data_IF_711607787017
#
_entry.id   IF_711607787017
#
_cell.length_a   1.000
_cell.length_b   1.000
_cell.length_c   1.000
_cell.angle_alpha   90.00
_cell.angle_beta   90.00
_cell.angle_gamma   90.00
#
_symmetry.space_group_name_H-M   'P 1'
#
loop_
_entity.id
_entity.type
_entity.pdbx_description
1 polymer ?
#
# COMPACT_ATOMS: atom_id res chain seq x y z
N UNK A 1 -43.91 -5.86 -5.47
CA UNK A 1 -42.23 -6.51 -5.33
C UNK A 1 -41.94 -5.68 -3.87
N UNK A 2 -41.51 -6.37 -3.16
CA UNK A 2 -41.66 -5.80 -1.84
C UNK A 2 -40.17 -4.97 -1.44
N UNK A 3 -40.18 -3.80 -0.72
CA UNK A 3 -39.16 -2.82 -0.55
C UNK A 3 -37.74 -3.62 -0.16
N UNK A 4 -38.09 -4.71 0.11
CA UNK A 4 -36.83 -5.12 1.17
C UNK A 4 -36.19 -6.06 0.29
N UNK A 5 -36.75 -6.85 -0.94
CA UNK A 5 -36.06 -7.83 -1.66
C UNK A 5 -35.19 -6.80 -2.61
N UNK A 6 -36.14 -5.65 -3.06
CA UNK A 6 -34.91 -4.89 -3.68
C UNK A 6 -33.49 -4.15 -3.45
N UNK A 7 -34.33 -3.81 -1.89
CA UNK A 7 -32.94 -3.37 -1.18
C UNK A 7 -32.06 -4.68 -0.95
N UNK A 8 -32.14 -5.61 -0.80
CA UNK A 8 -31.40 -6.72 -0.55
C UNK A 8 -30.79 -7.27 -1.80
N UNK A 9 -31.26 -7.15 -3.35
CA UNK A 9 -30.99 -7.59 -4.42
C UNK A 9 -29.89 -6.18 -4.82
N UNK A 10 -30.04 -4.82 -4.52
CA UNK A 10 -28.87 -3.93 -4.62
C UNK A 10 -27.74 -4.25 -3.87
N UNK A 11 -27.65 -4.65 -2.74
CA UNK A 11 -27.12 -4.60 -1.56
C UNK A 11 -25.78 -6.11 -2.35
N UNK A 12 -26.57 -7.46 -2.78
CA UNK A 12 -26.07 -8.12 -3.36
C UNK A 12 -25.40 -7.69 -5.02
N UNK A 13 -25.67 -7.05 -5.21
CA UNK A 13 -25.03 -6.45 -6.72
C UNK A 13 -24.10 -5.29 -6.44
N UNK A 14 -24.14 -4.63 -5.63
CA UNK A 14 -22.85 -4.28 -5.55
C UNK A 14 -21.59 -5.11 -4.94
N UNK A 15 -21.63 -5.82 -4.34
CA UNK A 15 -20.85 -7.23 -4.16
C UNK A 15 -20.12 -7.23 -4.82
N UNK A 16 -20.63 -7.94 -6.17
CA UNK A 16 -20.35 -8.72 -7.33
C UNK A 16 -19.13 -7.92 -8.28
N UNK A 17 -19.66 -6.51 -8.41
CA UNK A 17 -19.20 -5.70 -9.21
C UNK A 17 -17.51 -5.64 -8.99
N UNK A 18 -16.41 -5.89 -9.15
CA UNK A 18 -15.20 -5.61 -8.70
C UNK A 18 -14.72 -4.00 -9.13
N UNK A 19 -15.53 -3.22 -8.55
CA UNK A 19 -14.72 -2.20 -8.70
C UNK A 19 -13.00 -1.87 -8.33
N UNK A 20 -12.49 -1.01 -9.13
CA UNK A 20 -11.32 -0.82 -9.25
C UNK A 20 -11.02 -0.18 -8.10
N UNK A 21 -10.73 -1.17 -6.67
CA UNK A 21 -10.22 -0.89 -5.33
C UNK A 21 -8.89 -0.20 -5.34
N UNK A 22 -8.56 0.87 -5.47
CA UNK A 22 -7.42 1.79 -5.45
C UNK A 22 -7.35 1.86 -3.56
N UNK A 23 -6.25 0.58 -3.50
CA UNK A 23 -6.46 0.41 -2.27
C UNK A 23 -4.75 1.30 -1.26
N UNK A 24 -4.56 2.28 -1.84
CA UNK A 24 -3.90 2.97 -1.22
C UNK A 24 -3.44 4.61 -1.74
N UNK A 25 -3.12 5.39 -0.36
CA UNK A 25 -2.83 6.84 -0.89
C UNK A 25 -1.37 7.30 -1.09
N UNK A 26 -0.58 6.37 -2.13
CA UNK A 26 0.87 6.73 -2.29
C UNK A 26 1.53 5.37 -1.29
N UNK A 27 2.37 5.76 -0.60
CA UNK A 27 2.90 4.92 0.83
C UNK A 27 2.59 4.82 1.78
N UNK A 28 1.27 5.18 2.19
CA UNK A 28 0.36 5.00 3.97
C UNK A 28 -0.38 4.04 3.14
N UNK A 29 -0.58 3.27 3.97
CA UNK A 29 -1.48 2.38 4.36
C UNK A 29 -3.06 3.23 4.69
N UNK A 30 -3.95 2.93 4.81
CA UNK A 30 -5.74 3.19 5.04
C UNK A 30 -5.65 3.02 6.64
N UNK A 31 -4.82 3.47 7.55
CA UNK A 31 -5.26 2.84 9.20
C UNK A 31 -3.81 2.04 9.46
N UNK A 32 -3.61 1.80 10.03
CA UNK A 32 -2.56 1.04 11.37
C UNK A 32 -3.39 -0.24 11.79
N UNK A 33 -2.87 -1.05 11.53
CA UNK A 33 -3.03 -2.57 12.34
C UNK A 33 -4.21 -3.17 11.15
N UNK A 34 -4.09 -4.87 11.66
CA UNK A 34 -4.91 -4.99 10.39
C UNK A 34 -6.32 -4.89 10.44
N UNK A 35 -7.09 -4.87 11.84
CA UNK A 35 -8.28 -4.56 11.51
C UNK A 35 -8.66 -2.79 10.65
N UNK A 36 -8.10 -2.04 11.22
CA UNK A 36 -8.47 -0.78 10.81
C UNK A 36 -8.18 -0.77 8.95
N UNK A 37 -6.94 -1.68 8.57
CA UNK A 37 -6.76 -1.61 6.70
C UNK A 37 -8.24 -2.23 6.85
N UNK A 38 -8.52 -3.77 7.43
CA UNK A 38 -9.63 -4.32 6.69
C UNK A 38 -11.03 -3.87 6.67
N UNK A 39 -11.12 -2.50 7.47
CA UNK A 39 -12.10 -1.21 7.57
C UNK A 39 -12.18 -0.14 6.61
N UNK A 40 -10.77 -0.17 5.81
CA UNK A 40 -10.35 0.84 4.66
C UNK A 40 -10.11 2.19 5.50
N UNK A 41 -9.26 2.42 6.31
CA UNK A 41 -8.65 3.08 7.72
C UNK A 41 -9.19 3.69 8.56
N UNK A 42 -11.09 3.36 8.27
CA UNK A 42 -12.32 4.08 9.52
C UNK A 42 -12.30 3.31 10.92
N UNK A 43 -11.22 3.72 11.33
CA UNK A 43 -10.63 3.60 12.64
C UNK A 43 -10.22 4.13 14.05
N UNK A 44 -10.74 5.45 13.50
CA UNK A 44 -10.34 6.44 14.32
C UNK A 44 -11.16 6.93 16.14
N UNK A 45 -12.30 6.62 15.88
CA UNK A 45 -13.18 6.00 16.66
C UNK A 45 -13.34 4.75 17.43
N UNK A 46 -12.65 3.56 16.79
CA UNK A 46 -12.71 2.18 17.54
C UNK A 46 -11.02 2.07 18.04
N UNK A 47 -11.45 1.55 19.15
CA UNK A 47 -10.62 1.29 20.21
C UNK A 47 -10.01 -0.02 20.50
N UNK A 48 -10.32 -1.34 18.96
CA UNK A 48 -10.40 -2.29 19.17
C UNK A 48 -9.02 -3.41 19.29
N UNK A 49 -7.90 -2.75 19.09
CA UNK A 49 -6.97 -3.77 18.98
C UNK A 49 -5.53 -2.29 20.13
N UNK A 50 -4.80 -2.72 20.06
CA UNK A 50 -3.28 -1.94 20.34
C UNK A 50 -2.73 -1.15 19.71
N UNK A 51 -3.00 -1.82 18.28
CA UNK A 51 -2.62 -0.65 17.17
C UNK A 51 -3.13 0.57 16.98
N UNK A 52 -4.49 0.53 17.74
CA UNK A 52 -5.06 2.09 17.80
C UNK A 52 -4.09 3.32 18.29
N UNK A 53 -3.09 2.93 19.00
CA UNK A 53 -2.37 3.41 19.19
C UNK A 53 -1.06 4.68 18.53
N UNK A 54 -1.18 3.90 17.19
CA UNK A 54 -0.80 4.68 15.65
C UNK A 54 -1.92 5.53 15.05
N UNK A 55 -3.22 5.17 15.16
CA UNK A 55 -4.63 6.04 14.42
C UNK A 55 -5.09 6.97 15.38
N UNK A 56 -5.25 6.45 16.80
CA UNK A 56 -5.94 7.39 17.63
C UNK A 56 -5.44 7.24 18.85
N UNK A 57 -4.29 7.82 19.51
CA UNK A 57 -3.65 7.41 20.75
C UNK A 57 -4.89 7.52 21.78
N UNK A 58 -5.75 8.53 21.98
CA UNK A 58 -6.68 8.86 22.85
C UNK A 58 -7.79 7.61 23.23
N UNK A 59 -7.68 6.91 21.86
CA UNK A 59 -8.74 5.90 22.20
C UNK A 59 -7.94 4.42 22.80
N UNK A 60 -6.99 4.62 23.74
CA UNK A 60 -6.47 3.44 23.90
C UNK A 60 -6.78 3.25 25.63
N UNK A 61 -7.00 4.07 25.86
CA UNK A 61 -8.10 4.05 27.53
C UNK A 61 -8.99 2.20 27.10
N UNK A 62 -9.59 2.73 25.66
CA UNK A 62 -10.91 1.62 25.75
C UNK A 62 -10.15 0.48 25.60
N UNK A 63 -9.18 0.24 24.41
CA UNK A 63 -8.65 -1.12 24.27
C UNK A 63 -8.21 -1.73 25.25
N UNK A 64 -8.01 -2.16 26.99
CA UNK A 64 -7.72 -2.34 27.64
C UNK A 64 -6.26 -2.95 27.72
N UNK A 65 -5.97 -3.92 28.15
CA UNK A 65 -4.49 -4.46 28.53
C UNK A 65 -4.34 -5.41 27.39
N UNK A 66 -3.46 -5.25 26.11
CA UNK A 66 -3.09 -6.45 25.56
C UNK A 66 -1.81 -5.91 24.63
N UNK A 67 -1.35 -7.19 24.08
CA UNK A 67 -0.67 -7.33 23.20
C UNK A 67 -0.99 -7.98 21.53
N UNK A 68 -1.06 -7.21 20.54
CA UNK A 68 -1.58 -7.81 19.34
C UNK A 68 -0.06 -7.59 18.15
N UNK A 69 0.07 -8.13 17.55
CA UNK A 69 1.25 -8.83 16.41
C UNK A 69 -0.34 -8.84 15.01
N UNK A 70 0.90 -8.30 14.42
CA UNK A 70 0.06 -8.32 13.25
C UNK A 70 1.50 -8.44 11.77
N UNK A 71 1.40 -9.00 10.82
CA UNK A 71 1.57 -9.31 9.76
C UNK A 71 1.34 -8.99 8.42
N UNK A 72 1.66 -7.57 7.37
CA UNK A 72 0.49 -6.98 6.47
C UNK A 72 1.79 -7.69 5.35
N UNK A 73 1.04 -8.90 4.06
CA UNK A 73 1.90 -9.15 2.78
C UNK A 73 1.65 -8.17 1.68
N UNK A 74 2.72 -7.08 1.23
CA UNK A 74 2.14 -6.11 0.24
C UNK A 74 2.86 -6.53 -0.78
N UNK A 75 1.94 -6.84 -1.73
CA UNK A 75 2.74 -7.25 -3.33
C UNK A 75 2.17 -6.60 -4.55
N UNK A 76 2.90 -5.12 -4.46
CA UNK A 76 2.54 -4.13 -5.84
C UNK A 76 3.23 -4.78 -6.92
N UNK A 77 1.97 -5.01 -8.26
CA UNK A 77 2.81 -4.50 -9.45
C UNK A 77 3.17 -4.11 -10.26
N UNK A 78 4.42 -3.36 -10.50
CA UNK A 78 4.71 -1.92 -11.03
C UNK A 78 5.60 -2.21 -11.87
N UNK A 79 5.30 -1.50 -12.91
CA UNK A 79 5.67 -1.39 -14.22
C UNK A 79 6.55 -0.35 -14.62
N UNK A 80 7.49 0.62 -15.26
CA UNK A 80 8.40 1.38 -15.54
C UNK A 80 7.59 1.44 -17.52
N UNK A 81 7.49 2.35 -18.11
CA UNK A 81 7.06 2.33 -19.90
C UNK A 81 8.12 3.59 -19.65
N UNK A 82 8.62 3.60 -21.21
CA UNK A 82 9.29 4.89 -21.70
C UNK A 82 9.04 4.93 -23.12
N UNK A 83 8.27 5.95 -23.72
CA UNK A 83 7.60 5.77 -25.01
C UNK A 83 8.43 7.34 -25.55
N UNK A 84 9.06 7.32 -26.98
CA UNK A 84 9.43 8.71 -27.51
C UNK A 84 10.62 8.20 -28.26
N UNK A 85 10.88 8.81 -29.35
CA UNK A 85 11.26 9.05 -30.58
C UNK A 85 12.62 10.23 -30.20
N UNK A 86 13.93 10.25 -30.42
CA UNK A 86 14.55 10.74 -30.35
C UNK A 86 14.40 11.85 -31.82
N UNK A 87 13.65 13.10 -31.73
CA UNK A 87 13.61 14.06 -32.93
C UNK A 87 14.91 14.39 -33.26
N UNK A 88 15.00 15.04 -34.44
CA UNK A 88 16.05 15.72 -35.24
C UNK A 88 16.69 16.84 -34.25
N UNK A 89 17.36 16.78 -33.48
CA UNK A 89 17.84 18.31 -32.80
C UNK A 89 17.68 17.43 -31.30
N UNK A 90 18.18 16.25 -30.64
CA UNK A 90 18.92 16.05 -29.68
C UNK A 90 19.96 15.04 -29.61
N UNK A 91 20.58 15.47 -29.51
CA UNK A 91 22.14 13.81 -29.55
C UNK A 91 21.67 12.92 -29.30
N UNK A 92 20.88 12.34 -29.70
CA UNK A 92 20.44 10.97 -29.18
C UNK A 92 21.85 9.61 -30.16
N UNK A 93 22.97 10.55 -30.07
CA UNK A 93 23.80 9.64 -31.21
C UNK A 93 25.11 9.48 -29.78
N UNK A 94 24.80 9.60 -28.48
CA UNK A 94 25.46 8.91 -27.65
C UNK A 94 24.54 8.00 -27.31
N UNK A 95 23.49 7.39 -27.80
CA UNK A 95 22.68 6.67 -26.94
C UNK A 95 22.12 5.75 -27.95
N UNK A 96 22.67 5.83 -29.78
CA UNK A 96 21.70 5.14 -30.91
C UNK A 96 20.48 5.89 -31.38
N UNK A 97 20.58 5.61 -32.76
CA UNK A 97 19.36 6.56 -33.17
C UNK A 97 18.38 4.94 -33.38
N UNK A 98 17.52 4.78 -32.55
CA UNK A 98 16.38 4.04 -32.28
C UNK A 98 15.32 4.49 -31.28
N UNK A 99 14.06 3.61 -31.44
CA UNK A 99 12.63 4.25 -30.58
C UNK A 99 12.86 3.74 -29.26
N UNK A 100 13.05 5.19 -28.43
CA UNK A 100 13.11 4.38 -26.78
C UNK A 100 12.42 3.78 -26.43
N UNK A 101 11.37 3.13 -26.81
CA UNK A 101 10.28 2.44 -26.27
C UNK A 101 10.65 1.14 -25.36
N UNK A 102 10.77 1.45 -24.39
CA UNK A 102 11.17 0.03 -23.27
C UNK A 102 9.87 0.15 -22.50
N UNK A 103 9.49 -0.99 -21.67
CA UNK A 103 8.95 -1.26 -20.76
C UNK A 103 9.60 -2.24 -19.73
N UNK A 104 9.54 -2.12 -18.77
CA UNK A 104 9.90 -3.19 -17.95
C UNK A 104 9.37 -3.52 -16.77
N UNK A 105 9.27 -4.28 -16.02
CA UNK A 105 8.34 -4.88 -14.51
C UNK A 105 9.43 -4.73 -13.33
N UNK A 106 8.93 -4.46 -12.00
CA UNK A 106 10.06 -4.16 -11.21
C UNK A 106 9.96 -5.81 -10.76
N UNK A 107 11.06 -5.74 -10.20
CA UNK A 107 11.75 -7.28 -9.88
C UNK A 107 10.99 -7.20 -8.01
N UNK A 108 11.13 -6.02 -7.32
CA UNK A 108 10.60 -5.74 -6.10
C UNK A 108 9.04 -5.98 -6.10
N UNK A 109 8.81 -7.00 -5.69
CA UNK A 109 7.36 -7.49 -5.62
C UNK A 109 6.36 -7.81 -4.31
N UNK A 110 7.41 -8.27 -3.41
CA UNK A 110 6.50 -8.71 -2.09
C UNK A 110 7.25 -7.70 -1.14
N UNK A 111 6.61 -7.88 0.20
CA UNK A 111 6.76 -6.69 1.20
C UNK A 111 6.61 -7.14 2.16
N UNK A 112 7.18 -7.13 3.32
CA UNK A 112 6.49 -7.79 4.53
C UNK A 112 6.65 -6.55 5.59
N UNK A 113 5.62 -6.31 5.99
CA UNK A 113 5.63 -5.35 7.08
C UNK A 113 4.55 -6.11 8.33
N UNK A 114 5.93 -5.80 9.65
CA UNK A 114 5.26 -6.54 10.99
C UNK A 114 4.73 -4.90 11.57
N UNK A 115 3.72 -5.68 12.63
CA UNK A 115 3.36 -4.70 13.64
C UNK A 115 3.00 -5.03 14.35
N UNK A 116 3.44 -4.23 15.58
CA UNK A 116 3.17 -4.65 17.28
C UNK A 116 2.55 -3.96 17.80
N UNK A 117 1.70 -3.81 18.34
CA UNK A 117 0.84 -2.75 19.65
C UNK A 117 1.04 -3.03 20.42
N UNK A 118 1.34 -2.55 22.05
CA UNK A 118 1.57 -3.16 23.36
C UNK A 118 0.23 -2.20 23.85
N UNK A 119 -0.16 -2.22 24.93
CA UNK A 119 -1.26 -1.17 25.63
C UNK A 119 -1.38 -2.00 26.90
N UNK A 120 -1.05 -1.01 28.35
CA UNK A 120 -1.14 -1.55 29.72
C UNK A 120 -1.90 -0.32 30.25
N UNK A 121 -3.17 -0.75 31.32
CA UNK A 121 -3.89 0.36 31.59
C UNK A 121 -3.14 0.41 33.11
N UNK A 122 -2.41 1.90 33.16
CA UNK A 122 -2.47 2.21 34.30
C UNK A 122 -3.54 3.09 35.53
N UNK A 123 -4.49 2.90 35.18
CA UNK A 123 -5.54 3.57 35.48
C UNK A 123 -6.98 3.21 34.61
N UNK A 124 -8.20 3.18 35.28
CA UNK A 124 -9.68 3.49 34.29
C UNK A 124 -9.68 4.36 33.28
N UNK A 125 -9.05 5.34 33.24
CA UNK A 125 -8.87 6.35 32.64
C UNK A 125 -7.72 6.95 32.33
N UNK A 126 -6.81 5.88 32.40
CA UNK A 126 -4.94 6.31 32.11
C UNK A 126 -4.10 4.83 31.66
N UNK A 127 -3.68 4.97 30.34
CA UNK A 127 -2.49 3.81 29.77
C UNK A 127 -1.54 4.24 29.28
N UNK A 128 -0.63 3.49 28.81
CA UNK A 128 0.29 3.52 28.17
C UNK A 128 0.93 2.29 27.16
N UNK A 129 1.13 3.00 26.10
CA UNK A 129 1.66 2.00 25.21
C UNK A 129 2.44 2.27 24.26
N UNK A 130 2.76 1.09 23.59
CA UNK A 130 4.20 1.48 22.26
C UNK A 130 3.43 0.78 21.22
N UNK A 131 3.78 1.38 20.15
CA UNK A 131 2.97 0.99 18.80
C UNK A 131 4.38 1.23 17.83
N UNK A 132 3.90 0.09 17.33
CA UNK A 132 5.41 -0.30 15.99
C UNK A 132 4.99 -0.21 14.72
N UNK A 133 4.87 -0.20 13.46
CA UNK A 133 4.54 -0.67 11.90
C UNK A 133 5.46 -0.03 10.96
N UNK A 134 5.57 -0.55 10.12
CA UNK A 134 6.10 -0.07 8.58
C UNK A 134 5.16 0.78 8.30
N UNK A 135 5.63 2.07 7.70
CA UNK A 135 4.99 2.97 6.46
C UNK A 135 6.15 3.21 5.66
N UNK A 136 6.06 3.30 4.30
CA UNK A 136 6.72 4.08 3.38
C UNK A 136 7.75 2.80 2.79
N UNK A 137 9.10 3.18 2.27
CA UNK A 137 10.21 2.48 2.09
C UNK A 137 10.03 1.63 1.05
N UNK A 138 9.26 1.29 0.89
CA UNK A 138 9.05 0.46 -0.57
C UNK A 138 9.96 1.18 -1.85
N UNK A 139 10.62 -0.12 -2.40
CA UNK A 139 12.26 -0.49 -3.17
C UNK A 139 11.35 -0.81 -4.59
N UNK A 140 11.65 0.05 -5.81
CA UNK A 140 11.26 -0.80 -6.81
C UNK A 140 12.86 -1.33 -7.31
N UNK A 141 13.06 -2.72 -7.89
CA UNK A 141 13.64 -2.95 -9.00
C UNK A 141 13.40 -3.50 -9.82
N UNK A 142 14.31 -2.04 -11.19
CA UNK A 142 13.98 -2.46 -12.55
C UNK A 142 15.62 -2.94 -13.12
N UNK A 143 15.58 -4.26 -13.29
CA UNK A 143 16.25 -4.75 -14.16
C UNK A 143 17.31 -3.90 -14.76
N UNK A 144 18.58 -3.77 -15.00
CA UNK A 144 19.38 -3.10 -15.78
C UNK A 144 19.80 -4.02 -16.92
N UNK A 145 19.58 -3.63 -18.33
CA UNK A 145 19.95 -4.17 -19.68
C UNK A 145 20.19 -3.39 -20.31
N UNK A 146 20.49 -4.06 -21.36
CA UNK A 146 20.99 -3.10 -22.88
C UNK A 146 19.88 -3.92 -23.82
N UNK A 147 19.90 -2.75 -24.53
CA UNK A 147 19.07 -3.29 -25.60
C UNK A 147 19.47 -3.59 -26.50
N UNK A 148 18.80 -4.60 -27.89
CA UNK A 148 19.78 -5.15 -29.03
C UNK A 148 21.16 -4.52 -29.73
N UNK A 149 20.83 -3.21 -29.55
CA UNK A 149 21.87 -2.13 -29.81
C UNK A 149 22.98 -2.23 -28.61
N UNK A 150 23.14 -2.83 -27.64
CA UNK A 150 23.99 -2.69 -26.75
C UNK A 150 24.04 -1.67 -25.68
N UNK A 151 23.33 -0.53 -26.02
CA UNK A 151 23.19 0.55 -24.68
C UNK A 151 22.10 0.70 -23.73
N UNK A 152 22.64 0.84 -22.76
CA UNK A 152 22.10 0.82 -21.44
C UNK A 152 20.86 1.29 -21.20
N UNK A 153 19.99 0.17 -20.55
CA UNK A 153 18.94 0.46 -20.51
C UNK A 153 18.19 1.90 -19.71
N UNK A 154 17.56 2.79 -19.99
CA UNK A 154 17.62 4.00 -19.18
C UNK A 154 16.81 3.53 -18.14
N UNK A 155 16.11 2.80 -17.55
CA UNK A 155 15.00 1.86 -16.16
C UNK A 155 15.94 1.38 -15.95
N UNK A 156 16.91 0.97 -16.25
CA UNK A 156 17.68 -0.01 -15.22
C UNK A 156 18.99 0.78 -14.80
N UNK A 157 18.97 0.39 -13.09
CA UNK A 157 19.86 1.12 -11.97
C UNK A 157 21.08 0.21 -12.06
#
# INVERSE_FOLDING_TARGET
>A
MKIRTLVGSLAFAGLIVPGIASATDGYFSHGYGMKAAGMGGASLAIADDAMGGANNPASMVFAGDRLDLGLTIFSPHRSASRTGSCGAGYPCNAYGAGAFDNSTNSGSNTFYVPELGYNHMLASNMSVGVTIYGNGGMNTDYPGGTDAGGHANMLGG
#
